data_IF_301891588157
#
_entry.id   IF_301891588157
#
_cell.length_a   1.000
_cell.length_b   1.000
_cell.length_c   1.000
_cell.angle_alpha   90.00
_cell.angle_beta   90.00
_cell.angle_gamma   90.00
#
_symmetry.space_group_name_H-M   'P 1'
#
loop_
_entity.id
_entity.type
_entity.pdbx_description
1 polymer ?
#
# COMPACT_ATOMS: atom_id res chain seq x y z
N UNK A 1 -11.37 30.35 -12.10
CA UNK A 1 -12.08 28.65 -11.98
C UNK A 1 -10.41 28.16 -11.52
N UNK A 2 -10.64 27.73 -10.48
CA UNK A 2 -9.21 27.17 -9.70
C UNK A 2 -9.62 25.13 -10.32
N UNK A 3 -8.42 25.13 -10.74
CA UNK A 3 -8.53 23.40 -11.40
C UNK A 3 -8.52 22.73 -9.38
N UNK A 4 -9.44 21.72 -9.81
CA UNK A 4 -9.73 21.11 -8.65
C UNK A 4 -9.13 20.09 -8.73
N UNK A 5 -7.07 20.07 -8.54
CA UNK A 5 -6.55 19.59 -8.64
C UNK A 5 -6.55 18.06 -7.93
N UNK A 6 -6.95 16.87 -8.86
CA UNK A 6 -7.61 15.07 -8.17
C UNK A 6 -7.01 15.26 -7.20
N UNK A 7 -5.35 15.34 -6.58
CA UNK A 7 -4.55 14.87 -5.86
C UNK A 7 -5.16 15.40 -4.54
N UNK A 8 -6.19 16.07 -4.36
CA UNK A 8 -6.65 16.93 -3.27
C UNK A 8 -8.04 15.50 -2.70
N UNK A 9 -8.48 15.23 -3.88
CA UNK A 9 -9.50 14.19 -3.14
C UNK A 9 -9.16 12.64 -3.24
N UNK A 10 -7.57 12.45 -3.28
CA UNK A 10 -7.30 11.09 -3.49
C UNK A 10 -5.83 10.95 -2.21
N UNK A 11 -5.59 9.52 -1.58
CA UNK A 11 -4.81 9.59 -0.88
C UNK A 11 -3.77 8.86 -1.49
N UNK A 12 -2.54 9.57 -1.94
CA UNK A 12 -1.09 9.24 -2.41
C UNK A 12 -0.37 7.94 -1.23
N UNK A 13 0.11 7.22 -2.23
CA UNK A 13 0.67 6.25 -1.57
C UNK A 13 2.04 5.92 -2.08
N UNK A 14 3.41 5.55 -1.74
CA UNK A 14 4.69 5.66 -2.18
C UNK A 14 5.21 4.44 -2.37
N UNK A 15 5.47 3.42 -2.99
CA UNK A 15 5.68 2.11 -3.07
C UNK A 15 7.02 1.98 -3.36
N UNK A 16 8.09 1.45 -2.78
CA UNK A 16 9.50 1.79 -2.49
C UNK A 16 10.10 0.04 -2.54
N UNK A 17 10.92 -0.06 -3.48
CA UNK A 17 11.73 -1.60 -4.07
C UNK A 17 12.91 -1.36 -2.89
N UNK A 18 13.87 -2.20 -2.75
CA UNK A 18 15.13 -1.86 -1.69
C UNK A 18 15.83 -2.31 -3.28
N UNK A 19 16.99 -1.49 -3.62
CA UNK A 19 17.61 -1.96 -4.47
C UNK A 19 19.21 -2.35 -4.14
N UNK A 20 19.79 -2.44 -3.15
CA UNK A 20 21.28 -2.30 -2.60
C UNK A 20 21.03 -2.49 -1.25
N UNK A 21 21.10 -3.38 -0.26
CA UNK A 21 21.35 -3.04 1.56
C UNK A 21 22.90 -2.61 2.14
N UNK A 22 23.81 -3.23 1.02
CA UNK A 22 24.83 -3.31 1.32
C UNK A 22 26.04 -2.07 0.61
N UNK A 23 25.13 -1.07 -0.29
CA UNK A 23 26.03 -0.28 -1.10
C UNK A 23 25.37 1.18 0.02
N UNK A 24 26.65 2.16 0.55
CA UNK A 24 26.01 3.47 0.96
C UNK A 24 25.23 4.05 0.41
N UNK A 25 24.40 4.90 0.36
CA UNK A 25 22.93 5.70 -0.39
C UNK A 25 24.38 6.96 -0.37
N UNK A 26 24.77 7.41 -1.61
CA UNK A 26 25.17 8.48 -1.56
C UNK A 26 24.01 9.71 -2.20
N UNK A 27 24.15 11.07 -1.77
CA UNK A 27 23.10 11.93 -1.98
C UNK A 27 22.70 11.96 -3.87
N UNK A 28 23.34 11.44 -4.72
CA UNK A 28 22.84 11.64 -6.06
C UNK A 28 22.17 9.44 -6.27
N UNK A 29 21.96 8.78 -5.18
CA UNK A 29 21.29 7.49 -5.22
C UNK A 29 22.67 6.59 -4.82
N UNK A 30 22.32 5.17 -5.93
CA UNK A 30 22.81 4.07 -5.76
C UNK A 30 22.83 3.75 -6.89
N UNK A 31 24.10 3.95 -7.86
CA UNK A 31 24.46 3.55 -8.96
C UNK A 31 24.28 1.95 -9.51
N UNK A 32 23.28 1.35 -10.12
CA UNK A 32 23.16 0.27 -9.94
C UNK A 32 23.57 -0.31 -11.42
N UNK A 33 24.15 -1.45 -11.81
CA UNK A 33 24.94 -1.62 -13.03
C UNK A 33 23.50 -2.29 -14.02
N UNK A 34 22.60 -2.99 -13.31
CA UNK A 34 21.34 -3.13 -14.06
C UNK A 34 20.38 -3.08 -13.25
N UNK A 35 18.66 -3.02 -14.55
CA UNK A 35 17.54 -2.00 -13.16
C UNK A 35 17.11 -3.59 -12.72
N UNK A 36 17.57 -3.75 -11.31
CA UNK A 36 17.07 -4.54 -10.49
C UNK A 36 16.69 -4.51 -9.12
N UNK A 37 15.48 -4.64 -8.26
CA UNK A 37 15.73 -4.20 -6.86
C UNK A 37 14.94 -5.93 -6.25
N UNK A 38 15.03 -5.95 -5.11
CA UNK A 38 14.19 -6.69 -4.40
C UNK A 38 13.31 -6.98 -4.22
N UNK A 39 12.33 -7.81 -4.22
CA UNK A 39 10.99 -8.01 -4.19
C UNK A 39 10.62 -7.64 -2.59
N UNK A 40 11.31 -7.13 -1.83
CA UNK A 40 11.14 -6.32 -0.56
C UNK A 40 11.71 -4.71 -0.79
N UNK A 41 10.68 -4.18 0.53
CA UNK A 41 11.09 -2.58 0.30
C UNK A 41 9.93 -1.87 1.67
N UNK A 42 9.07 -0.80 1.24
CA UNK A 42 8.32 -0.34 2.08
C UNK A 42 6.97 0.61 1.41
N UNK A 43 6.37 0.85 1.74
CA UNK A 43 4.91 1.80 1.75
C UNK A 43 5.03 2.98 2.67
N UNK A 44 4.75 3.98 2.20
CA UNK A 44 4.34 5.15 3.08
C UNK A 44 3.06 6.25 1.94
N UNK A 45 2.72 6.63 3.36
CA UNK A 45 1.61 7.67 2.80
C UNK A 45 2.09 8.97 2.23
N UNK A 46 2.12 9.34 0.96
CA UNK A 46 2.39 10.70 0.80
C UNK A 46 1.45 11.66 1.79
N UNK A 47 1.96 12.74 2.15
CA UNK A 47 1.76 14.04 3.09
C UNK A 47 0.29 14.51 2.33
N UNK A 48 -0.69 14.94 2.97
CA UNK A 48 -1.93 15.56 2.19
C UNK A 48 -2.25 16.30 3.15
N UNK A 49 -1.58 17.47 3.63
CA UNK A 49 -2.49 18.90 4.85
C UNK A 49 -4.02 18.67 4.69
N UNK A 50 -4.33 18.89 2.88
CA UNK A 50 -6.22 18.77 3.23
C UNK A 50 -6.75 17.53 3.69
N UNK A 51 -6.19 16.68 4.59
CA UNK A 51 -6.66 15.00 4.49
C UNK A 51 -5.40 15.08 6.07
N UNK A 52 -5.07 15.89 6.71
CA UNK A 52 -4.41 16.05 8.00
C UNK A 52 -3.17 14.73 8.55
N UNK A 53 -2.37 14.59 6.93
CA UNK A 53 -1.95 12.90 6.61
C UNK A 53 -0.41 13.69 6.58
N UNK A 54 0.16 13.58 7.75
CA UNK A 54 1.73 13.95 8.05
C UNK A 54 2.14 12.46 6.96
N UNK A 55 3.81 13.37 6.54
CA UNK A 55 4.72 12.19 6.56
C UNK A 55 5.25 11.77 7.02
N UNK A 56 6.24 10.21 6.71
CA UNK A 56 7.28 9.65 7.74
C UNK A 56 6.49 8.90 8.20
N UNK A 57 5.06 7.90 7.55
CA UNK A 57 4.44 7.35 8.32
C UNK A 57 4.77 5.74 7.06
N UNK A 58 5.67 4.69 7.64
CA UNK A 58 6.28 3.86 6.72
C UNK A 58 5.72 1.97 6.94
N UNK A 59 4.97 1.35 6.13
CA UNK A 59 5.34 0.01 6.28
C UNK A 59 6.28 -1.31 5.58
N UNK A 60 7.04 -1.74 6.03
CA UNK A 60 8.01 -2.57 5.56
C UNK A 60 6.96 -4.04 4.98
N UNK A 61 7.29 -4.22 3.37
CA UNK A 61 7.12 -5.93 3.05
C UNK A 61 8.58 -6.23 2.59
N UNK A 62 8.58 -7.77 3.06
CA UNK A 62 9.55 -8.77 2.77
C UNK A 62 9.70 -9.43 1.35
N UNK A 63 8.15 -9.13 1.05
CA UNK A 63 8.06 -10.21 -0.65
C UNK A 63 6.41 -9.56 -0.81
N UNK A 64 6.06 -10.12 -2.23
CA UNK A 64 4.80 -9.08 -2.97
C UNK A 64 3.79 -9.74 -2.22
N UNK A 65 4.00 -11.02 -1.48
CA UNK A 65 2.71 -11.71 -0.64
C UNK A 65 2.23 -10.55 0.28
N UNK A 66 3.23 -10.08 0.90
CA UNK A 66 2.75 -9.19 2.23
C UNK A 66 2.75 -7.63 1.73
N UNK A 67 2.56 -7.66 0.59
CA UNK A 67 2.43 -5.96 0.16
C UNK A 67 0.96 -5.13 0.53
N UNK A 68 0.04 -6.26 -0.09
CA UNK A 68 -1.50 -5.95 0.92
C UNK A 68 -1.52 -5.45 1.94
N UNK A 69 -0.53 -6.28 3.02
CA UNK A 69 -0.96 -5.66 4.30
C UNK A 69 0.20 -4.76 4.39
N UNK A 70 1.23 -4.65 4.07
CA UNK A 70 1.92 -3.67 4.41
C UNK A 70 1.13 -2.14 3.69
N UNK A 71 0.32 -1.99 2.57
CA UNK A 71 -0.62 -1.00 2.62
C UNK A 71 -1.50 -0.48 3.69
N UNK A 72 -2.22 -1.54 4.24
CA UNK A 72 -3.14 -1.77 5.15
C UNK A 72 -2.40 -0.91 6.60
N UNK A 73 -1.44 -1.49 6.40
CA UNK A 73 -0.61 -1.05 7.81
C UNK A 73 -0.25 0.68 7.81
N UNK A 74 0.30 0.65 6.32
CA UNK A 74 0.45 2.21 6.43
C UNK A 74 -0.44 2.75 6.52
N UNK A 75 -1.78 2.74 5.61
CA UNK A 75 -2.88 3.74 5.62
C UNK A 75 -3.71 3.74 7.82
N UNK A 76 -3.53 2.37 7.85
CA UNK A 76 -3.69 1.91 9.50
C UNK A 76 -2.60 3.20 10.42
N UNK A 77 -1.72 3.31 10.49
CA UNK A 77 -0.72 3.94 10.91
C UNK A 77 -0.89 5.37 10.86
N UNK A 78 -1.24 6.03 9.82
CA UNK A 78 -1.44 7.29 9.10
C UNK A 78 -3.09 7.42 9.47
N UNK A 79 -3.83 7.12 10.06
CA UNK A 79 -4.81 7.36 10.48
C UNK A 79 -6.44 7.51 9.99
N UNK A 80 -5.77 6.77 8.42
CA UNK A 80 -6.47 6.54 7.40
C UNK A 80 -7.66 5.61 7.77
N UNK A 81 -8.73 5.67 7.75
CA UNK A 81 -9.94 4.86 7.79
C UNK A 81 -10.06 4.21 6.26
N UNK A 82 -10.02 3.33 6.28
CA UNK A 82 -10.21 2.48 4.84
C UNK A 82 -11.87 2.12 5.09
N UNK A 83 -12.78 2.31 4.12
CA UNK A 83 -14.11 2.36 3.68
C UNK A 83 -14.21 1.07 2.96
N UNK A 84 -14.34 -0.22 3.09
CA UNK A 84 -14.77 -1.07 2.35
C UNK A 84 -16.38 -0.67 1.23
N UNK A 85 -15.72 -1.04 -0.41
CA UNK A 85 -16.79 -0.66 -1.20
C UNK A 85 -17.61 -1.91 -1.16
N UNK A 86 -18.81 -1.31 -2.15
CA UNK A 86 -20.01 -2.14 -2.03
C UNK A 86 -19.61 -3.22 -2.75
N UNK A 87 -18.84 -3.42 -3.75
CA UNK A 87 -18.55 -4.57 -4.40
C UNK A 87 -17.66 -5.57 -3.61
N UNK A 88 -16.98 -5.27 -2.73
CA UNK A 88 -16.19 -5.86 -1.79
C UNK A 88 -16.83 -6.63 -0.80
N UNK A 89 -17.53 -6.30 -0.72
CA UNK A 89 -19.26 -6.16 0.57
C UNK A 89 -19.70 -7.62 -0.14
N UNK A 90 -20.01 -7.75 -1.46
CA UNK A 90 -20.71 -8.36 -2.34
C UNK A 90 -19.74 -9.87 -2.75
N UNK A 91 -18.54 -9.61 -2.37
CA UNK A 91 -17.68 -11.05 -2.88
C UNK A 91 -17.38 -11.21 -1.46
N UNK A 92 -17.49 -10.37 -0.76
CA UNK A 92 -16.98 -11.60 0.32
C UNK A 92 -18.23 -12.28 1.14
N UNK A 93 -19.70 -11.60 0.44
CA UNK A 93 -20.85 -12.59 0.97
C UNK A 93 -20.71 -13.41 -0.20
N UNK A 94 -20.39 -13.37 -0.99
CA UNK A 94 -20.94 -14.83 -1.64
C UNK A 94 -19.62 -15.93 -1.72
N UNK A 95 -17.98 -15.16 -1.23
CA UNK A 95 -17.05 -16.40 -0.53
C UNK A 95 -18.00 -16.93 0.31
N UNK A 96 -18.63 -16.42 1.41
CA UNK A 96 -19.01 -17.14 2.74
C UNK A 96 -19.91 -18.11 2.13
N UNK A 97 -20.94 -17.87 1.37
CA UNK A 97 -21.85 -18.80 0.89
C UNK A 97 -21.50 -19.81 0.24
N UNK A 98 -20.54 -19.63 -0.70
CA UNK A 98 -19.49 -20.68 -0.68
C UNK A 98 -18.63 -21.92 0.05
N UNK A 99 -18.34 -21.13 0.87
CA UNK A 99 -17.61 -22.20 1.98
C UNK A 99 -18.28 -22.91 3.01
N UNK A 100 -19.73 -22.09 2.80
CA UNK A 100 -20.71 -23.00 3.62
C UNK A 100 -21.82 -23.92 3.17
N UNK A 101 -21.47 -23.44 1.33
CA UNK A 101 -22.51 -24.95 1.05
C UNK A 101 -21.44 -26.09 0.17
N UNK A 102 -20.01 -26.04 0.53
CA UNK A 102 -18.92 -26.90 0.60
C UNK A 102 -19.11 -27.70 1.87
N UNK A 103 -19.15 -27.26 3.25
CA UNK A 103 -19.46 -27.16 4.44
C UNK A 103 -20.56 -28.51 4.58
N UNK A 104 -21.99 -28.48 3.65
CA UNK A 104 -23.11 -29.00 4.24
C UNK A 104 -22.90 -30.28 3.16
N UNK A 105 -22.10 -29.91 1.93
CA UNK A 105 -21.90 -31.22 0.93
C UNK A 105 -20.92 -32.19 1.28
N UNK A 106 -20.06 -32.08 2.60
CA UNK A 106 -19.19 -33.19 3.31
C UNK A 106 -20.13 -33.39 4.10
#
# INVERSE_FOLDING_TARGET
MAKNKEGTKTIKLGIYFWTNLDKKNTNEGIDMPKKTCWDSGFVNVVSNNRHGLRSGIYSNFNNFDELPNAVKDALKRSGVRVVQSKKDKEYKEALKKMKESELIAN
#
